data_IF_286091098656
#
_entry.id   IF_286091098656
#
_cell.length_a   1.000
_cell.length_b   1.000
_cell.length_c   1.000
_cell.angle_alpha   90.00
_cell.angle_beta   90.00
_cell.angle_gamma   90.00
#
_symmetry.space_group_name_H-M   'P 1'
#
loop_
_entity.id
_entity.type
_entity.pdbx_description
1 polymer ?
#
# COMPACT_ATOMS: atom_id res chain seq x y z
N UNK A 1 -16.00 3.95 12.23
CA UNK A 1 -15.83 4.64 10.86
C UNK A 1 -16.26 4.71 9.84
N UNK A 2 -17.43 5.59 9.60
CA UNK A 2 -18.19 5.19 7.96
C UNK A 2 -16.81 6.14 7.11
N UNK A 3 -16.77 5.24 5.97
CA UNK A 3 -16.26 6.23 5.13
C UNK A 3 -17.23 6.93 3.86
N UNK A 4 -16.40 8.13 3.20
CA UNK A 4 -17.38 8.48 1.76
C UNK A 4 -18.38 7.03 0.50
N UNK A 5 -17.16 6.30 0.65
CA UNK A 5 -17.57 4.93 0.02
C UNK A 5 -18.66 4.04 0.79
N UNK A 6 -19.17 4.62 2.02
CA UNK A 6 -20.16 3.51 2.93
C UNK A 6 -19.42 2.78 3.44
N UNK A 7 -18.10 2.48 3.34
CA UNK A 7 -17.64 1.61 3.83
C UNK A 7 -17.49 1.10 5.54
N UNK A 8 -17.07 0.50 6.51
CA UNK A 8 -16.49 0.93 7.72
C UNK A 8 -15.24 0.34 8.03
N UNK A 9 -14.31 1.50 8.68
CA UNK A 9 -13.17 1.13 9.40
C UNK A 9 -13.32 1.16 11.14
N UNK A 10 -13.02 -0.09 11.23
CA UNK A 10 -12.59 -0.37 12.60
C UNK A 10 -11.43 0.14 13.21
N UNK A 11 -10.95 0.83 14.17
CA UNK A 11 -9.60 0.88 14.33
C UNK A 11 -9.76 0.56 16.16
N UNK A 12 -8.33 0.22 16.55
CA UNK A 12 -7.90 -0.05 17.79
C UNK A 12 -8.65 -1.43 18.25
N UNK A 13 -8.62 -2.07 17.07
CA UNK A 13 -9.36 -3.50 17.37
C UNK A 13 -9.47 -4.09 18.57
N UNK A 14 -10.09 -4.58 19.45
CA UNK A 14 -10.00 -5.74 20.04
C UNK A 14 -10.64 -6.88 20.14
N UNK A 15 -10.61 -7.90 21.55
CA UNK A 15 -11.72 -9.07 21.49
C UNK A 15 -13.31 -8.85 21.48
N UNK A 16 -13.44 -7.18 21.87
CA UNK A 16 -15.22 -7.52 21.70
C UNK A 16 -15.72 -7.09 20.32
N UNK A 17 -14.72 -6.53 19.66
CA UNK A 17 -14.97 -6.11 18.20
C UNK A 17 -15.62 -7.22 17.37
N UNK A 18 -15.34 -8.76 18.15
CA UNK A 18 -15.23 -9.50 17.28
C UNK A 18 -16.49 -9.85 17.30
N UNK A 19 -17.23 -10.64 15.81
CA UNK A 19 -18.72 -10.90 15.53
C UNK A 19 -18.92 -10.61 13.76
N UNK A 20 -20.31 -10.68 13.91
CA UNK A 20 -20.98 -10.28 12.82
C UNK A 20 -20.89 -8.75 12.53
N UNK A 21 -20.68 -8.23 11.71
CA UNK A 21 -20.83 -6.88 10.76
C UNK A 21 -22.02 -7.06 9.81
N UNK A 22 -23.23 -6.59 9.50
CA UNK A 22 -23.86 -6.31 8.96
C UNK A 22 -23.87 -5.17 7.99
N UNK A 23 -23.96 -4.84 6.58
CA UNK A 23 -24.18 -3.48 6.01
C UNK A 23 -25.77 -3.83 5.57
N UNK A 24 -26.69 -2.25 6.09
CA UNK A 24 -27.63 -2.58 5.13
C UNK A 24 -27.69 -1.21 4.36
N UNK A 25 -28.09 -1.43 3.06
CA UNK A 25 -28.77 -0.15 2.32
C UNK A 25 -30.09 -0.45 2.06
N UNK A 26 -30.72 0.81 1.81
CA UNK A 26 -32.16 1.20 1.65
C UNK A 26 -33.03 -0.22 1.88
N UNK A 27 -32.31 -0.56 3.51
CA UNK A 27 -33.55 -1.72 4.40
C UNK A 27 -33.23 -2.86 4.14
N UNK A 28 -32.40 -2.91 3.04
CA UNK A 28 -32.02 -4.50 2.32
C UNK A 28 -30.31 -4.99 2.76
N UNK A 29 -30.39 -6.45 3.13
CA UNK A 29 -28.97 -6.20 3.65
C UNK A 29 -27.96 -6.99 2.30
N UNK A 30 -26.80 -5.80 2.70
CA UNK A 30 -26.22 -5.56 1.18
C UNK A 30 -25.01 -6.74 1.12
N UNK A 31 -24.48 -6.77 2.77
CA UNK A 31 -23.34 -7.74 2.90
C UNK A 31 -22.89 -8.00 4.19
N UNK A 32 -22.56 -9.00 4.74
CA UNK A 32 -22.41 -9.33 6.04
C UNK A 32 -20.80 -9.80 6.31
N UNK A 33 -19.89 -9.94 7.01
CA UNK A 33 -18.86 -10.43 7.47
C UNK A 33 -18.47 -10.36 9.06
N UNK A 34 -18.00 -11.73 9.27
CA UNK A 34 -17.67 -12.41 10.46
C UNK A 34 -16.40 -11.98 10.66
N UNK A 35 -16.09 -10.85 11.69
CA UNK A 35 -14.58 -10.71 12.12
C UNK A 35 -14.12 -11.01 13.32
N UNK A 36 -12.82 -11.85 13.23
CA UNK A 36 -12.53 -12.34 14.45
C UNK A 36 -11.60 -12.12 14.85
N UNK A 37 -11.22 -11.46 16.20
CA UNK A 37 -9.72 -11.19 16.17
C UNK A 37 -8.63 -12.02 16.82
N UNK A 38 -7.38 -11.82 16.48
CA UNK A 38 -6.48 -12.43 17.21
C UNK A 38 -5.96 -11.76 17.59
N UNK A 39 -6.07 -11.63 19.43
CA UNK A 39 -5.16 -11.11 20.01
C UNK A 39 -4.24 -10.81 20.46
N UNK A 40 -3.48 -12.48 19.97
CA UNK A 40 -1.73 -12.51 20.07
C UNK A 40 -0.90 -11.96 19.00
N UNK A 41 -1.83 -12.13 17.91
CA UNK A 41 -1.29 -11.69 16.62
C UNK A 41 -0.94 -10.25 16.24
N UNK A 42 -2.43 -9.50 16.73
CA UNK A 42 -2.98 -8.23 16.43
C UNK A 42 -2.53 -7.18 17.58
N UNK A 43 -1.33 -7.48 18.81
CA UNK A 43 -1.57 -6.70 19.71
C UNK A 43 -0.22 -5.92 19.13
N UNK A 44 -0.95 -4.52 19.09
CA UNK A 44 0.36 -3.58 19.51
C UNK A 44 1.86 -3.83 19.91
N UNK A 45 2.78 -3.66 19.18
CA UNK A 45 4.38 -3.58 20.24
C UNK A 45 4.01 -3.29 21.76
N UNK A 46 4.39 -4.33 22.87
CA UNK A 46 4.17 -3.88 23.90
C UNK A 46 5.84 -3.07 24.09
N UNK A 47 6.81 -3.22 24.05
CA UNK A 47 8.04 -2.50 24.18
C UNK A 47 8.32 -2.15 23.31
N UNK A 48 9.10 -1.16 24.02
CA UNK A 48 9.95 0.26 23.23
C UNK A 48 11.13 -1.24 21.97
N UNK A 49 11.87 -2.30 22.59
CA UNK A 49 12.47 -2.42 21.74
C UNK A 49 11.46 -3.12 20.61
N UNK A 50 10.43 -3.40 20.51
CA UNK A 50 10.00 -4.03 19.61
C UNK A 50 9.12 -2.82 18.08
N UNK A 51 9.23 -2.05 18.79
CA UNK A 51 9.39 -0.60 18.16
C UNK A 51 10.39 -0.42 17.24
N UNK A 52 11.49 -0.22 18.14
CA UNK A 52 12.69 -0.16 17.58
C UNK A 52 13.05 -1.19 16.12
N UNK A 53 12.89 -2.71 16.47
CA UNK A 53 13.36 -3.43 15.58
C UNK A 53 12.04 -2.88 13.95
N UNK A 54 10.72 -2.30 14.37
CA UNK A 54 9.97 -1.95 13.12
C UNK A 54 10.85 -0.29 12.63
N UNK A 55 11.20 0.15 13.15
CA UNK A 55 12.20 1.41 12.74
C UNK A 55 13.24 0.96 12.06
N UNK A 56 14.04 0.36 12.20
CA UNK A 56 15.36 -0.45 12.18
C UNK A 56 14.58 -0.42 10.67
N UNK A 57 14.20 -1.72 9.99
CA UNK A 57 13.29 -2.27 9.09
C UNK A 57 12.88 -1.13 8.18
N UNK A 58 11.94 -0.16 8.51
CA UNK A 58 11.35 0.74 7.25
C UNK A 58 12.98 2.15 7.47
N UNK A 59 14.23 1.57 8.24
CA UNK A 59 15.18 2.44 7.78
C UNK A 59 15.52 1.85 6.60
N UNK A 60 16.31 0.57 6.89
CA UNK A 60 16.45 0.09 6.12
C UNK A 60 16.00 -0.49 4.37
N UNK A 61 14.72 -0.87 4.21
CA UNK A 61 13.57 -0.14 3.12
C UNK A 61 13.85 0.87 2.84
N UNK A 62 14.01 2.52 3.55
CA UNK A 62 13.85 3.66 2.97
C UNK A 62 15.25 3.73 2.46
N UNK A 63 16.72 3.21 3.13
CA UNK A 63 17.59 3.10 1.84
C UNK A 63 17.80 2.86 0.91
N UNK A 64 17.26 1.28 0.63
CA UNK A 64 17.14 0.29 -0.60
C UNK A 64 16.24 1.73 -1.93
N UNK A 65 15.36 2.60 -0.86
CA UNK A 65 14.50 2.81 -1.80
C UNK A 65 15.34 4.35 -2.41
N UNK A 66 16.08 5.17 -1.54
CA UNK A 66 17.07 5.79 -1.62
C UNK A 66 18.04 5.88 -2.94
N UNK A 67 18.71 4.53 -2.76
CA UNK A 67 19.57 3.97 -3.54
C UNK A 67 18.80 3.58 -5.24
N UNK A 68 17.60 2.99 -5.36
CA UNK A 68 16.90 2.23 -5.86
C UNK A 68 17.06 3.92 -6.86
N UNK A 69 16.60 4.85 -6.64
CA UNK A 69 16.08 6.33 -6.68
C UNK A 69 16.91 7.19 -7.37
N UNK A 70 17.97 7.26 -6.62
CA UNK A 70 19.82 7.80 -7.21
C UNK A 70 19.53 6.65 -8.80
N UNK A 71 20.09 5.52 -8.77
CA UNK A 71 19.93 4.47 -9.58
C UNK A 71 19.30 4.94 -10.84
N UNK A 72 17.93 5.39 -10.76
CA UNK A 72 17.26 5.79 -11.57
C UNK A 72 17.34 6.64 -12.68
N UNK A 73 17.93 7.82 -11.81
CA UNK A 73 18.35 9.48 -11.78
C UNK A 73 19.44 9.23 -12.62
N UNK A 74 20.17 8.63 -12.08
CA UNK A 74 21.43 8.58 -13.17
C UNK A 74 21.13 7.60 -14.53
N UNK A 75 20.58 6.69 -14.80
CA UNK A 75 20.43 6.47 -15.76
C UNK A 75 20.09 7.12 -16.64
N UNK A 76 18.76 7.70 -16.10
CA UNK A 76 17.64 8.79 -16.68
C UNK A 76 18.42 10.05 -17.46
N UNK A 77 19.40 10.16 -16.60
CA UNK A 77 20.24 11.25 -17.15
C UNK A 77 21.19 10.86 -18.33
N UNK A 78 21.57 9.60 -18.32
CA UNK A 78 22.53 8.93 -19.41
C UNK A 78 21.44 8.74 -20.70
N UNK A 79 20.62 8.69 -20.27
CA UNK A 79 19.65 8.25 -21.57
C UNK A 79 19.30 9.58 -22.40
N UNK A 80 18.60 10.69 -21.50
CA UNK A 80 18.56 12.39 -21.82
C UNK A 80 20.09 12.60 -22.69
N UNK A 81 21.25 12.59 -22.34
CA UNK A 81 22.24 12.98 -22.81
C UNK A 81 22.65 12.59 -24.09
N UNK A 82 22.25 11.16 -24.07
CA UNK A 82 21.93 10.62 -25.56
C UNK A 82 20.62 11.40 -26.98
N UNK A 83 20.05 12.26 -26.68
CA UNK A 83 19.51 12.67 -27.63
C UNK A 83 19.65 13.29 -28.59
N UNK A 84 20.60 14.18 -28.12
CA UNK A 84 21.59 15.38 -29.51
C UNK A 84 22.31 14.42 -30.42
N UNK A 85 22.16 13.41 -30.57
CA UNK A 85 23.20 12.73 -31.64
C UNK A 85 22.67 11.28 -32.13
N UNK A 86 21.12 11.69 -31.98
CA UNK A 86 20.14 10.44 -33.39
C UNK A 86 18.68 11.41 -33.04
N UNK A 87 19.16 12.17 -34.17
CA UNK A 87 17.85 12.05 -35.13
C UNK A 87 17.41 10.83 -35.75
N UNK A 88 16.09 10.23 -35.43
CA UNK A 88 15.36 9.19 -36.20
C UNK A 88 15.73 8.00 -35.22
N UNK A 89 15.31 7.77 -34.34
CA UNK A 89 14.37 6.55 -34.11
C UNK A 89 13.72 5.54 -33.08
N UNK A 90 12.15 5.92 -32.78
CA UNK A 90 10.92 5.08 -31.89
C UNK A 90 10.32 6.61 -31.15
N UNK A 91 9.47 6.79 -31.54
CA UNK A 91 8.03 7.13 -31.14
C UNK A 91 7.56 6.08 -30.71
N UNK A 92 7.86 5.31 -29.55
CA UNK A 92 7.05 4.59 -29.09
C UNK A 92 6.42 5.07 -27.04
N UNK A 93 4.93 5.85 -27.50
CA UNK A 93 4.48 6.31 -26.30
C UNK A 93 4.46 5.01 -25.17
N UNK A 94 4.80 5.04 -23.96
CA UNK A 94 4.94 4.51 -22.70
C UNK A 94 3.19 4.25 -22.66
N UNK A 95 2.69 3.45 -22.76
CA UNK A 95 1.02 3.03 -22.88
C UNK A 95 1.87 1.88 -21.67
N UNK A 96 1.25 2.38 -19.85
CA UNK A 96 0.93 1.24 -19.11
C UNK A 96 -0.38 0.96 -19.75
N UNK A 97 -0.39 -0.41 -20.02
CA UNK A 97 -1.26 -1.25 -20.26
C UNK A 97 -1.94 -2.20 -18.74
N UNK A 98 -2.99 -1.21 -18.23
CA UNK A 98 -3.91 -1.94 -17.41
C UNK A 98 -4.61 -3.25 -18.09
N UNK A 99 -4.19 -4.20 -17.41
CA UNK A 99 -5.02 -5.29 -17.86
C UNK A 99 -6.09 -5.11 -16.88
N UNK A 100 -7.53 -5.73 -17.69
CA UNK A 100 -8.58 -5.28 -16.62
C UNK A 100 -8.67 -6.90 -16.08
N UNK A 101 -9.30 -6.68 -14.82
CA UNK A 101 -9.40 -7.96 -13.48
C UNK A 101 -10.61 -8.31 -14.29
N UNK A 102 -11.09 -9.87 -14.28
CA UNK A 102 -11.81 -10.69 -14.68
C UNK A 102 -12.35 -11.24 -13.54
#
# INVERSE_FOLDING_TARGET
>A
IETCERGLVIVTVNEADSGRYDCWLGGSLLCSYNITVDTHRCSPPGKTHDYHKIYSDWCHEFEKYKYAMKTWERKQAQCSTRQNDSSNQNNHPNEIYRSPIV
#
